data_IF_538157895389
#
_entry.id   IF_538157895389
#
_cell.length_a   1.000
_cell.length_b   1.000
_cell.length_c   1.000
_cell.angle_alpha   90.00
_cell.angle_beta   90.00
_cell.angle_gamma   90.00
#
_symmetry.space_group_name_H-M   'P 1'
#
loop_
_entity.id
_entity.type
_entity.pdbx_description
1 polymer ?
#
# COMPACT_ATOMS: atom_id res chain seq x y z
N UNK A 1 10.08 10.29 -22.12
CA UNK A 1 8.91 10.08 -21.82
C UNK A 1 8.85 8.86 -20.45
N UNK A 2 9.09 7.49 -21.40
CA UNK A 2 9.34 6.46 -20.15
C UNK A 2 10.08 6.14 -19.08
N UNK A 3 11.08 6.99 -19.18
CA UNK A 3 12.05 7.00 -18.18
C UNK A 3 11.52 8.54 -16.56
N UNK A 4 10.62 9.31 -17.27
CA UNK A 4 9.96 10.41 -16.68
C UNK A 4 8.96 9.42 -15.58
N UNK A 5 8.26 8.91 -16.59
CA UNK A 5 7.07 8.19 -15.90
C UNK A 5 7.62 6.91 -14.78
N UNK A 6 8.74 5.99 -15.11
CA UNK A 6 9.34 4.69 -14.17
C UNK A 6 10.08 5.79 -13.09
N UNK A 7 10.76 7.25 -13.40
CA UNK A 7 11.20 7.86 -12.27
C UNK A 7 10.37 8.37 -11.23
N UNK A 8 9.34 8.93 -12.00
CA UNK A 8 8.29 9.54 -11.14
C UNK A 8 7.39 8.02 -10.17
N UNK A 9 7.16 6.86 -10.69
CA UNK A 9 6.61 5.82 -9.80
C UNK A 9 7.79 5.43 -8.60
N UNK A 10 8.74 5.55 -9.18
CA UNK A 10 10.31 5.12 -7.89
C UNK A 10 10.22 6.16 -6.86
N UNK A 11 10.42 7.72 -7.34
CA UNK A 11 10.00 8.27 -6.03
C UNK A 11 8.37 8.51 -5.51
N UNK A 12 7.82 8.12 -6.14
CA UNK A 12 6.15 8.08 -5.16
C UNK A 12 6.51 6.88 -4.36
N UNK A 13 6.90 5.66 -5.11
CA UNK A 13 6.76 4.86 -4.20
C UNK A 13 7.81 4.51 -2.76
N UNK A 14 9.34 5.47 -3.01
CA UNK A 14 10.15 5.78 -1.96
C UNK A 14 9.29 6.55 -1.06
N UNK A 15 8.83 7.60 -1.42
CA UNK A 15 7.94 8.26 -0.82
C UNK A 15 7.11 7.53 0.33
N UNK A 16 6.22 6.84 -0.21
CA UNK A 16 5.11 6.04 0.59
C UNK A 16 5.93 4.88 1.50
N UNK A 17 7.31 4.09 0.89
CA UNK A 17 7.97 3.81 1.83
C UNK A 17 8.50 4.46 3.15
N UNK A 18 9.25 5.61 2.82
CA UNK A 18 9.22 6.21 4.15
C UNK A 18 8.04 6.67 5.30
N UNK A 19 6.91 7.12 4.37
CA UNK A 19 5.79 7.31 5.17
C UNK A 19 5.08 6.19 5.86
N UNK A 20 5.59 4.93 4.90
CA UNK A 20 4.88 3.59 6.07
C UNK A 20 5.94 3.80 7.50
N UNK A 21 7.28 3.59 6.99
CA UNK A 21 8.41 3.00 8.33
C UNK A 21 8.21 4.33 9.42
N UNK A 22 7.97 5.96 8.96
CA UNK A 22 7.75 6.58 9.90
C UNK A 22 6.27 6.41 10.62
N UNK A 23 5.09 5.72 10.36
CA UNK A 23 3.70 5.32 10.51
C UNK A 23 3.97 3.96 11.96
N UNK A 24 4.54 3.31 11.34
CA UNK A 24 5.57 1.88 12.30
C UNK A 24 6.15 2.52 13.24
N UNK A 25 6.75 3.87 13.24
CA UNK A 25 7.85 4.56 14.51
C UNK A 25 6.24 4.71 15.10
N UNK A 26 5.65 5.10 14.69
CA UNK A 26 4.87 6.37 15.74
C UNK A 26 3.06 5.05 16.40
N UNK A 27 3.45 4.10 15.53
CA UNK A 27 2.57 3.30 15.83
C UNK A 27 3.47 2.53 17.22
N UNK A 28 4.44 1.74 17.21
CA UNK A 28 5.47 2.00 18.25
C UNK A 28 5.46 2.70 19.73
N UNK A 29 5.73 3.77 18.97
CA UNK A 29 5.57 4.66 20.03
C UNK A 29 4.07 4.78 21.23
N UNK A 30 2.90 5.12 20.34
CA UNK A 30 2.09 4.93 20.55
C UNK A 30 1.89 3.71 21.37
N UNK A 31 1.87 2.60 21.19
CA UNK A 31 2.01 1.34 22.04
C UNK A 31 2.71 1.54 22.75
N UNK A 32 3.91 2.05 23.32
CA UNK A 32 4.80 2.23 24.73
C UNK A 32 4.25 3.23 25.33
N UNK A 33 3.54 4.12 24.74
CA UNK A 33 2.90 5.04 25.70
C UNK A 33 1.88 4.56 26.39
N UNK A 34 0.80 3.74 25.62
CA UNK A 34 -0.50 3.17 26.18
C UNK A 34 0.02 1.80 26.98
N UNK A 35 1.02 1.21 26.69
CA UNK A 35 1.62 0.27 27.88
C UNK A 35 2.02 0.86 29.17
N UNK A 36 2.92 1.91 29.30
CA UNK A 36 3.53 2.93 30.18
C UNK A 36 2.14 3.32 30.95
N UNK A 37 1.45 3.92 30.26
CA UNK A 37 0.12 4.74 31.09
C UNK A 37 -0.91 3.88 31.80
N UNK A 38 -0.88 2.95 31.32
CA UNK A 38 -1.81 1.61 31.90
C UNK A 38 -0.19 1.28 33.02
N UNK A 39 0.59 0.80 33.13
CA UNK A 39 1.35 0.38 34.38
C UNK A 39 2.14 1.21 34.79
N UNK A 40 2.12 2.28 35.10
CA UNK A 40 2.60 3.39 35.49
C UNK A 40 2.14 4.07 35.82
N UNK A 41 1.02 4.56 35.13
CA UNK A 41 0.43 5.59 35.97
C UNK A 41 -1.06 4.81 35.86
N UNK A 42 -1.61 3.74 36.18
CA UNK A 42 -2.71 3.59 36.21
C UNK A 42 -3.81 4.55 35.24
N UNK A 43 -3.41 4.71 34.00
CA UNK A 43 -4.18 5.60 32.93
C UNK A 43 -4.15 5.16 31.81
N UNK A 44 -5.05 4.83 31.60
CA UNK A 44 -4.82 3.79 29.87
C UNK A 44 -5.48 4.88 28.76
N UNK A 45 -4.40 5.48 27.92
CA UNK A 45 -4.73 6.76 26.77
C UNK A 45 -5.46 5.94 25.93
N UNK A 46 -7.00 5.76 25.90
CA UNK A 46 -7.51 5.20 24.86
C UNK A 46 -7.56 5.66 23.30
N UNK A 47 -7.06 6.66 23.17
CA UNK A 47 -6.93 7.13 22.17
C UNK A 47 -5.51 7.06 20.79
N UNK A 48 -4.96 6.35 21.93
CA UNK A 48 -3.17 5.23 21.57
C UNK A 48 -3.29 4.53 21.01
N UNK A 49 -4.75 3.23 21.05
CA UNK A 49 -5.17 2.12 20.69
C UNK A 49 -5.84 2.22 19.61
N UNK A 50 -7.07 3.77 19.61
CA UNK A 50 -7.80 3.45 18.32
C UNK A 50 -6.36 4.37 17.14
N UNK A 51 -5.45 5.24 17.32
CA UNK A 51 -4.57 5.81 16.83
C UNK A 51 -3.62 4.83 16.31
N UNK A 52 -3.22 3.96 16.93
CA UNK A 52 -2.44 2.67 16.70
C UNK A 52 -2.88 2.02 14.99
N UNK A 53 -4.57 1.66 15.27
CA UNK A 53 -5.41 1.01 14.27
C UNK A 53 -5.43 1.53 12.89
N UNK A 54 -6.34 2.93 13.31
CA UNK A 54 -5.74 3.70 12.39
C UNK A 54 -4.29 3.93 11.59
N UNK A 55 -3.05 3.97 11.93
CA UNK A 55 -1.81 3.89 11.29
C UNK A 55 -1.07 2.78 10.65
N UNK A 56 -1.77 1.72 11.62
CA UNK A 56 -1.72 0.08 10.93
C UNK A 56 -2.61 0.01 9.66
N UNK A 57 -3.56 0.47 9.62
CA UNK A 57 -3.95 0.40 7.68
C UNK A 57 -3.14 1.12 7.10
N UNK A 58 -2.70 2.68 7.24
CA UNK A 58 -2.35 3.01 6.21
C UNK A 58 -0.69 2.19 5.85
N UNK A 59 0.07 2.16 7.51
CA UNK A 59 1.32 1.53 6.78
C UNK A 59 1.06 -0.13 6.43
N UNK A 60 -0.11 -0.41 6.67
CA UNK A 60 -0.04 -2.03 5.50
C UNK A 60 -0.36 -1.44 4.32
N UNK A 61 -1.41 -0.88 4.16
CA UNK A 61 -1.76 -0.44 2.60
C UNK A 61 -0.85 0.16 1.89
N UNK A 62 0.06 1.39 2.41
CA UNK A 62 1.08 2.09 1.58
C UNK A 62 2.11 0.40 1.67
N UNK A 63 2.28 -0.19 2.42
CA UNK A 63 3.95 -0.96 1.93
C UNK A 63 3.13 -2.21 1.02
N UNK A 64 1.61 -2.52 1.16
CA UNK A 64 1.42 -3.80 0.23
C UNK A 64 1.42 -2.85 -1.35
N UNK A 65 1.19 -1.73 -1.34
CA UNK A 65 1.39 -1.16 -2.79
C UNK A 65 2.81 -0.72 -3.29
N UNK A 66 3.33 -0.72 -2.51
CA UNK A 66 5.00 -0.61 -2.54
C UNK A 66 5.14 -2.24 -2.70
N UNK A 67 4.88 -2.67 -2.00
CA UNK A 67 5.50 -4.31 -2.09
C UNK A 67 4.84 -4.65 -3.82
N UNK A 68 3.66 -4.30 -4.44
CA UNK A 68 3.23 -4.48 -5.74
C UNK A 68 4.20 -3.98 -6.42
N UNK A 69 5.04 -3.18 -6.46
CA UNK A 69 5.45 -2.53 -7.60
C UNK A 69 6.91 -3.13 -7.34
N UNK A 70 7.89 -3.12 -6.32
CA UNK A 70 9.07 -3.57 -6.20
C UNK A 70 9.12 -5.39 -5.77
N UNK A 71 8.30 -5.97 -5.39
CA UNK A 71 8.64 -7.45 -5.17
C UNK A 71 7.63 -7.94 -6.33
N UNK A 72 7.24 -7.58 -7.23
CA UNK A 72 6.74 -7.87 -8.15
C UNK A 72 7.09 -9.10 -8.85
N UNK A 73 8.70 -9.11 -8.97
CA UNK A 73 9.75 -9.64 -9.68
C UNK A 73 9.84 -11.26 -9.24
N UNK A 74 10.03 -11.02 -7.74
CA UNK A 74 10.56 -11.82 -6.66
C UNK A 74 9.87 -12.86 -6.46
N UNK A 75 8.36 -13.17 -6.33
CA UNK A 75 7.64 -14.42 -6.04
C UNK A 75 6.63 -15.16 -7.57
N UNK A 76 7.33 -14.71 -8.86
CA UNK A 76 6.87 -14.98 -10.22
C UNK A 76 8.35 -15.43 -10.71
N UNK A 77 9.35 -15.28 -10.73
CA UNK A 77 10.32 -16.13 -10.57
C UNK A 77 10.78 -17.46 -10.68
N UNK A 78 10.37 -17.73 -9.11
CA UNK A 78 10.04 -19.09 -8.83
C UNK A 78 9.50 -20.29 -10.08
N UNK A 79 8.41 -19.67 -10.18
CA UNK A 79 7.36 -20.23 -10.99
C UNK A 79 7.37 -20.29 -12.58
N UNK A 80 7.92 -18.79 -13.13
CA UNK A 80 8.12 -18.42 -14.47
C UNK A 80 8.99 -19.38 -14.88
N UNK A 81 10.31 -19.60 -13.85
CA UNK A 81 11.30 -20.29 -14.46
C UNK A 81 11.59 -22.12 -15.32
N UNK A 82 10.07 -22.24 -14.52
CA UNK A 82 9.79 -23.65 -14.95
C UNK A 82 8.38 -23.44 -16.46
N UNK A 83 8.83 -22.39 -16.83
CA UNK A 83 7.59 -22.20 -18.25
C UNK A 83 8.48 -21.47 -19.17
N UNK A 84 8.02 -21.88 -20.64
CA UNK A 84 8.56 -21.54 -21.76
C UNK A 84 8.35 -20.14 -22.24
N UNK A 85 9.48 -19.32 -22.42
CA UNK A 85 9.81 -17.58 -22.69
C UNK A 85 8.59 -17.32 -22.84
N UNK A 86 7.51 -17.83 -24.10
CA UNK A 86 6.22 -17.40 -24.90
C UNK A 86 5.24 -17.17 -24.06
N UNK A 87 4.97 -18.42 -23.06
CA UNK A 87 3.97 -18.35 -22.43
C UNK A 87 4.26 -17.34 -20.50
N UNK A 88 5.63 -17.61 -20.45
CA UNK A 88 5.78 -16.64 -19.29
C UNK A 88 5.48 -15.16 -19.87
N UNK A 89 5.82 -14.11 -20.80
CA UNK A 89 5.43 -12.93 -21.00
C UNK A 89 3.34 -12.78 -21.34
N UNK A 90 3.25 -13.72 -21.36
CA UNK A 90 1.82 -13.95 -21.63
C UNK A 90 0.91 -13.73 -19.71
N UNK A 91 2.16 -14.78 -19.67
CA UNK A 91 1.08 -15.02 -17.58
C UNK A 91 1.50 -13.68 -16.81
N UNK A 92 2.78 -13.48 -17.51
CA UNK A 92 3.36 -11.70 -16.59
C UNK A 92 2.20 -10.53 -17.19
N UNK A 93 1.81 -10.37 -18.46
CA UNK A 93 0.76 -9.47 -18.48
C UNK A 93 -0.65 -9.94 -18.12
N UNK A 94 -1.13 -11.28 -18.02
CA UNK A 94 -1.76 -11.07 -17.08
C UNK A 94 -2.26 -11.03 -15.79
N UNK A 95 -1.28 -11.26 -15.41
CA UNK A 95 -0.95 -10.84 -13.61
C UNK A 95 -0.95 -9.30 -13.30
N UNK A 96 -0.15 -8.89 -14.04
CA UNK A 96 -0.41 -7.48 -14.22
C UNK A 96 -1.81 -6.79 -14.38
N UNK A 97 -1.73 -6.96 -15.18
CA UNK A 97 -3.37 -7.04 -15.90
C UNK A 97 -4.88 -7.23 -14.52
N UNK A 98 -4.80 -8.51 -13.96
CA UNK A 98 -5.62 -9.06 -12.83
C UNK A 98 -5.48 -7.82 -11.55
N UNK A 99 -3.90 -7.56 -11.41
CA UNK A 99 -3.44 -7.41 -10.38
C UNK A 99 -4.24 -5.37 -10.26
N UNK A 100 -3.82 -5.12 -11.43
CA UNK A 100 -4.50 -3.68 -12.08
C UNK A 100 -6.09 -3.69 -12.08
N UNK A 101 -6.62 -4.75 -12.16
CA UNK A 101 -8.08 -4.77 -12.43
C UNK A 101 -8.89 -4.98 -10.48
N UNK A 102 -7.76 -5.64 -9.59
CA UNK A 102 -7.82 -5.70 -8.43
C UNK A 102 -7.62 -4.41 -7.69
N UNK A 103 -6.95 -3.76 -7.73
CA UNK A 103 -6.59 -2.41 -7.31
C UNK A 103 -7.67 -1.27 -7.96
N UNK A 104 -8.03 -1.66 -8.82
CA UNK A 104 -8.93 -0.61 -9.58
C UNK A 104 -10.66 -0.64 -8.80
N UNK A 105 -11.33 -2.16 -8.99
CA UNK A 105 -11.80 -2.61 -7.73
C UNK A 105 -12.11 -2.51 -6.29
N UNK A 106 -10.44 -2.45 -5.84
CA UNK A 106 -10.59 -2.18 -4.40
C UNK A 106 -10.99 -0.49 -4.04
N UNK A 107 -9.90 -0.20 -4.85
CA UNK A 107 -10.15 1.69 -5.04
C UNK A 107 -11.17 2.17 -5.04
N UNK A 108 -12.21 1.72 -6.17
CA UNK A 108 -13.93 2.28 -6.23
C UNK A 108 -14.65 1.66 -4.94
N UNK A 109 -14.73 0.71 -4.82
CA UNK A 109 -15.59 0.50 -3.74
C UNK A 109 -15.30 0.44 -2.33
N UNK A 110 -14.18 0.67 -1.95
CA UNK A 110 -13.73 1.53 -0.90
C UNK A 110 -13.65 2.99 -0.73
N UNK A 111 -13.86 3.31 -1.71
CA UNK A 111 -14.37 5.25 -1.97
C UNK A 111 -15.85 5.32 -1.75
N UNK A 112 -16.71 4.66 -2.23
CA UNK A 112 -18.16 4.45 -2.21
C UNK A 112 -18.06 4.07 -0.40
N UNK A 113 -17.80 2.86 -0.23
CA UNK A 113 -18.08 2.88 1.46
C UNK A 113 -17.26 3.75 2.12
N UNK A 114 -16.04 4.44 2.55
CA UNK A 114 -15.42 5.34 2.90
C UNK A 114 -16.45 6.47 2.63
N UNK A 115 -16.85 7.14 2.02
CA UNK A 115 -18.07 8.18 1.49
C UNK A 115 -19.08 7.65 2.75
N UNK A 116 -19.68 6.57 2.29
CA UNK A 116 -20.97 6.13 3.35
C UNK A 116 -21.17 6.37 5.08
N UNK A 117 -19.90 6.28 4.92
CA UNK A 117 -19.54 6.09 6.51
C UNK A 117 -18.64 7.60 7.02
N UNK A 118 -18.97 8.53 6.08
CA UNK A 118 -17.76 10.05 6.52
C UNK A 118 -18.72 10.83 7.63
N UNK A 119 -20.02 10.37 7.79
CA UNK A 119 -20.60 11.31 9.15
C UNK A 119 -20.55 10.75 10.25
N UNK A 120 -20.25 9.39 10.45
CA UNK A 120 -19.86 8.70 11.83
C UNK A 120 -18.57 9.00 12.02
N UNK A 121 -18.31 9.10 13.08
CA UNK A 121 -17.06 9.33 13.90
C UNK A 121 -16.58 8.39 15.02
N UNK A 122 -15.02 8.07 14.91
CA UNK A 122 -14.79 7.22 15.75
C UNK A 122 -14.44 7.74 17.04
N UNK A 123 -14.98 7.02 18.38
CA UNK A 123 -15.78 7.97 19.69
C UNK A 123 -14.32 8.32 20.35
N UNK A 124 -13.23 7.71 20.50
CA UNK A 124 -12.09 7.69 21.17
C UNK A 124 -11.39 8.86 20.24
N UNK A 125 -11.61 9.11 19.20
CA UNK A 125 -10.51 9.51 18.23
C UNK A 125 -11.02 11.15 17.83
N UNK A 126 -12.44 11.37 17.79
CA UNK A 126 -13.35 12.25 17.73
C UNK A 126 -13.18 12.70 15.82
N UNK A 127 -12.35 11.98 15.11
CA UNK A 127 -12.89 11.77 13.62
C UNK A 127 -13.39 11.09 13.02
N UNK A 128 -13.58 11.64 11.71
CA UNK A 128 -14.52 10.70 11.01
C UNK A 128 -14.12 9.49 10.49
N UNK A 129 -14.92 8.26 11.00
CA UNK A 129 -14.61 6.68 10.23
C UNK A 129 -14.25 6.51 9.26
N UNK A 130 -14.65 7.60 7.68
CA UNK A 130 -13.78 7.64 6.88
C UNK A 130 -12.68 7.51 6.46
N UNK A 131 -11.63 7.73 7.39
CA UNK A 131 -10.56 8.20 7.26
C UNK A 131 -9.59 6.96 7.34
N UNK A 132 -10.66 5.68 7.71
CA UNK A 132 -9.88 4.33 7.89
C UNK A 132 -9.61 3.94 6.32
N UNK A 133 -10.81 4.30 5.65
CA UNK A 133 -10.98 4.20 3.86
C UNK A 133 -10.10 4.51 3.20
N UNK A 134 -9.58 5.77 3.56
CA UNK A 134 -8.62 6.75 2.90
C UNK A 134 -7.23 5.74 2.49
N UNK A 135 -6.33 4.92 3.29
CA UNK A 135 -5.55 4.24 2.60
C UNK A 135 -5.66 3.11 1.30
N UNK A 136 -6.92 2.53 1.85
CA UNK A 136 -7.27 1.49 0.59
C UNK A 136 -7.88 2.15 -0.56
N UNK A 137 -7.96 3.31 -0.55
CA UNK A 137 -8.28 4.16 -1.52
C UNK A 137 -6.95 4.36 -2.61
N UNK A 138 -5.93 5.00 -1.85
CA UNK A 138 -4.88 5.39 -2.12
C UNK A 138 -4.03 4.05 -2.49
N UNK A 139 -3.63 2.94 -1.70
CA UNK A 139 -2.89 2.27 -2.11
C UNK A 139 -3.65 1.58 -3.14
N UNK A 140 -4.83 1.36 -3.40
CA UNK A 140 -5.84 0.67 -4.65
C UNK A 140 -5.12 1.46 -6.07
N UNK A 141 -5.26 2.76 -5.61
CA UNK A 141 -4.83 3.63 -6.93
C UNK A 141 -2.93 3.65 -7.45
N UNK A 142 -2.24 3.21 -6.34
CA UNK A 142 -0.99 3.13 -6.49
C UNK A 142 -1.00 1.73 -6.87
N UNK A 143 -1.62 0.48 -6.70
CA UNK A 143 -1.23 -0.88 -7.21
C UNK A 143 -2.25 -0.51 -8.32
N UNK A 144 -2.82 0.07 -9.04
CA UNK A 144 -3.31 0.66 -10.43
C UNK A 144 -2.13 0.89 -11.24
N UNK A 145 -1.25 2.39 -11.10
CA UNK A 145 -0.33 2.98 -11.50
C UNK A 145 0.87 2.20 -11.65
N UNK A 146 1.27 1.30 -10.46
CA UNK A 146 2.38 0.44 -10.67
C UNK A 146 2.28 -0.59 -11.36
N UNK A 147 0.86 -1.54 -11.63
CA UNK A 147 0.58 -2.31 -12.37
C UNK A 147 0.68 -1.89 -13.63
N UNK A 148 0.44 -0.59 -14.33
CA UNK A 148 0.44 0.20 -15.72
C UNK A 148 1.87 0.57 -15.68
N UNK A 149 2.68 0.20 -15.27
CA UNK A 149 4.09 0.90 -15.01
C UNK A 149 4.89 -0.64 -15.56
N UNK A 150 4.70 -1.92 -14.78
CA UNK A 150 5.01 -3.02 -15.00
C UNK A 150 4.69 -3.54 -16.39
N UNK A 151 3.44 -3.05 -16.86
CA UNK A 151 2.82 -3.88 -18.11
C UNK A 151 3.55 -2.64 -19.69
N UNK A 152 3.81 -1.49 -19.04
CA UNK A 152 4.65 -0.67 -20.31
C UNK A 152 6.02 -1.22 -20.08
N UNK A 153 6.49 -1.62 -18.99
CA UNK A 153 8.05 -2.13 -18.85
C UNK A 153 8.30 -3.71 -19.83
N UNK A 154 7.22 -4.01 -19.35
CA UNK A 154 7.67 -5.51 -19.85
C UNK A 154 6.98 -5.41 -21.60
N UNK A 155 6.17 -4.39 -21.97
CA UNK A 155 6.34 -4.49 -23.80
C UNK A 155 7.19 -3.62 -24.27
N UNK A 156 8.11 -2.89 -23.43
CA UNK A 156 9.10 -2.33 -24.21
C UNK A 156 10.49 -3.44 -23.63
N UNK A 157 10.28 -4.17 -23.16
CA UNK A 157 11.65 -5.32 -23.10
C UNK A 157 12.64 -4.27 -22.02
N UNK A 158 12.06 -3.76 -20.84
CA UNK A 158 13.01 -3.24 -19.80
C UNK A 158 12.72 -3.73 -18.39
N UNK A 159 13.43 -3.54 -17.30
CA UNK A 159 13.20 -4.15 -16.06
C UNK A 159 13.27 -2.87 -15.08
N UNK A 160 11.85 -3.10 -14.08
CA UNK A 160 11.23 -1.97 -13.43
C UNK A 160 12.59 -1.95 -12.00
N UNK A 161 13.32 -1.06 -12.40
CA UNK A 161 14.73 -0.89 -11.23
C UNK A 161 13.77 -0.91 -9.72
N UNK A 162 13.98 -1.67 -8.49
CA UNK A 162 13.15 -1.61 -7.24
C UNK A 162 13.23 0.14 -6.99
N UNK A 163 13.09 0.66 -6.07
CA UNK A 163 12.92 1.92 -5.39
C UNK A 163 13.78 1.97 -4.29
N UNK A 164 14.43 0.74 -3.61
CA UNK A 164 15.28 1.18 -2.76
C UNK A 164 16.66 1.26 -3.39
N UNK A 165 17.69 1.63 -4.48
CA UNK A 165 18.48 1.27 -5.38
C UNK A 165 18.87 2.99 -6.05
#
# INVERSE_FOLDING_TARGET
MHTLFTTFCARLAKFCMFVAVGGLIAIILAVATQVIGRYVFNDTPTWAEAGALVLVLYVTMLGAAVGVRDAGHIGMESLLVLVPEKIRLKLEYLIHALVAFFGATMAWNTAILGYSVMDYKIPTLGISEGVNYVPMVLAGSLIVLFSVEHIIALWRHVDVVPSWH
#
